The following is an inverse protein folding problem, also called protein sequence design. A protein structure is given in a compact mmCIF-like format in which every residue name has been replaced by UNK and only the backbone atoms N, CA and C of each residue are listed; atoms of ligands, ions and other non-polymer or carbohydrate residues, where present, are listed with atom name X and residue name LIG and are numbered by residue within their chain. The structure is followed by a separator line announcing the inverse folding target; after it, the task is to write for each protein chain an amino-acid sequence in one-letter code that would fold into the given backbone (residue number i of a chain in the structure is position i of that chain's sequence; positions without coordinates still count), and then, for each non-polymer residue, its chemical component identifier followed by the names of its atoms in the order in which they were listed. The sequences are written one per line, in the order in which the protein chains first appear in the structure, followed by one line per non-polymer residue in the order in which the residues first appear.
data_IF_593625471632
#
_entry.id   IF_593625471632
#
_cell.length_a   1.000
_cell.length_b   1.000
_cell.length_c   1.000
_cell.angle_alpha   90.00
_cell.angle_beta   90.00
_cell.angle_gamma   90.00
#
_symmetry.space_group_name_H-M   'P 1'
#
loop_
_entity.id
_entity.type
_entity.pdbx_description
1 polymer ?
#
# COMPACT_ATOMS: atom_id res chain seq x y z
N UNK A 1 19.37 -11.70 9.14
CA UNK A 1 19.41 -10.15 9.51
C UNK A 1 19.69 -8.84 8.85
N UNK A 2 21.00 -9.13 8.50
CA UNK A 2 22.06 -8.20 8.31
C UNK A 2 21.30 -7.61 6.98
N UNK A 3 21.42 -8.70 5.74
CA UNK A 3 20.68 -8.21 5.09
C UNK A 3 19.14 -7.14 4.08
N UNK A 4 18.20 -7.76 5.19
CA UNK A 4 17.21 -7.28 5.94
C UNK A 4 17.49 -5.98 6.63
N UNK A 5 17.96 -5.77 7.37
CA UNK A 5 18.61 -4.17 7.94
C UNK A 5 18.94 -3.29 7.06
N UNK A 6 20.18 -3.76 5.95
CA UNK A 6 20.96 -3.15 5.35
C UNK A 6 20.12 -2.30 4.24
N UNK A 7 18.87 -3.18 3.28
CA UNK A 7 18.18 -2.76 2.65
C UNK A 7 16.65 -1.75 3.71
N UNK A 8 16.36 -2.04 4.78
CA UNK A 8 15.48 -0.97 5.50
C UNK A 8 16.81 0.38 5.63
N UNK A 9 17.74 0.48 5.82
CA UNK A 9 18.45 1.47 6.31
C UNK A 9 18.96 2.28 4.33
N UNK A 10 18.90 1.57 3.37
CA UNK A 10 19.16 1.97 1.92
C UNK A 10 17.42 2.45 1.59
N UNK A 11 16.13 2.10 2.29
CA UNK A 11 14.83 2.57 2.08
C UNK A 11 15.02 3.87 2.74
N UNK A 12 15.37 4.16 4.49
CA UNK A 12 14.99 5.46 4.83
C UNK A 12 15.76 6.37 4.06
N UNK A 13 17.17 6.12 3.78
CA UNK A 13 18.19 6.94 2.89
C UNK A 13 17.58 7.45 1.66
N UNK A 14 16.11 7.06 0.82
CA UNK A 14 15.39 7.08 -0.14
C UNK A 14 16.14 6.33 -1.34
N UNK A 15 16.33 5.17 -1.07
CA UNK A 15 16.52 3.81 -2.07
C UNK A 15 15.49 2.80 -1.85
N UNK A 16 14.37 2.20 -2.28
CA UNK A 16 13.40 1.87 -2.09
C UNK A 16 14.07 0.11 -2.50
N UNK A 17 13.33 -0.77 -1.70
CA UNK A 17 14.03 -2.15 -2.17
C UNK A 17 12.86 -3.01 -1.86
N UNK A 18 12.55 -4.19 -2.63
CA UNK A 18 11.72 -5.17 -2.91
C UNK A 18 12.73 -6.56 -2.21
N UNK A 19 12.59 -7.04 -1.20
CA UNK A 19 13.16 -8.14 -0.35
C UNK A 19 11.86 -9.28 -0.57
N UNK A 20 12.47 -10.27 -1.15
CA UNK A 20 11.65 -11.34 -1.27
C UNK A 20 12.19 -12.89 0.01
N UNK A 21 11.82 -12.94 1.10
CA UNK A 21 11.90 -14.61 1.60
C UNK A 21 11.07 -15.26 1.62
N UNK A 22 12.43 -16.44 1.18
CA UNK A 22 11.62 -17.95 0.29
C UNK A 22 12.10 -18.87 1.34
N UNK A 23 11.23 -19.96 1.52
CA UNK A 23 11.95 -20.67 1.68
C UNK A 23 11.13 -21.95 2.66
N UNK A 24 11.04 -23.17 3.03
CA UNK A 24 9.69 -24.12 3.63
C UNK A 24 8.96 -23.49 4.63
N UNK A 25 7.74 -23.64 4.85
CA UNK A 25 6.94 -23.37 5.81
C UNK A 25 7.74 -23.67 7.18
N UNK A 26 7.59 -22.87 8.29
CA UNK A 26 7.95 -22.79 9.50
C UNK A 26 9.35 -22.70 9.71
N UNK A 27 10.13 -22.01 8.72
CA UNK A 27 11.58 -21.86 8.91
C UNK A 27 11.97 -19.92 9.01
N UNK A 28 10.75 -19.25 10.28
CA UNK A 28 10.78 -18.46 10.80
C UNK A 28 10.60 -17.27 9.83
N UNK A 29 10.32 -17.21 8.74
CA UNK A 29 10.06 -15.68 7.81
C UNK A 29 8.93 -15.18 8.45
N UNK A 30 8.41 -15.46 8.89
CA UNK A 30 6.74 -14.46 9.91
C UNK A 30 7.99 -14.10 10.58
N UNK A 31 8.33 -14.63 11.49
CA UNK A 31 9.19 -14.05 12.26
C UNK A 31 10.27 -12.88 11.63
N UNK A 32 10.68 -13.29 11.22
CA UNK A 32 12.02 -12.09 10.57
C UNK A 32 11.37 -11.34 10.45
N UNK A 33 10.16 -11.19 9.21
CA UNK A 33 9.54 -9.90 9.14
C UNK A 33 9.03 -9.18 9.86
N UNK A 34 8.60 -9.85 10.99
CA UNK A 34 8.13 -9.07 12.28
C UNK A 34 9.36 -8.57 13.09
N UNK A 35 10.59 -9.07 12.98
CA UNK A 35 11.63 -8.43 14.01
C UNK A 35 11.79 -7.27 12.97
N UNK A 36 12.04 -7.09 11.82
CA UNK A 36 12.24 -6.50 10.77
C UNK A 36 11.30 -5.18 11.02
N UNK A 37 9.59 -5.33 10.97
CA UNK A 37 8.60 -4.59 10.98
C UNK A 37 9.49 -3.81 12.68
N UNK A 38 9.29 -3.94 13.83
CA UNK A 38 9.80 -3.93 15.18
C UNK A 38 11.30 -2.64 14.74
N UNK A 39 11.60 -3.29 13.97
CA UNK A 39 13.07 -2.38 13.90
C UNK A 39 12.82 -1.01 13.10
N UNK A 40 11.85 -1.57 11.79
CA UNK A 40 11.68 -0.15 11.18
C UNK A 40 11.16 0.87 12.11
N UNK A 41 9.92 0.67 12.68
CA UNK A 41 9.08 0.99 13.88
C UNK A 41 10.07 1.80 14.74
N UNK A 42 10.97 1.32 15.06
CA UNK A 42 11.73 2.05 15.97
C UNK A 42 12.40 3.43 15.32
N UNK A 43 12.45 3.20 14.17
CA UNK A 43 12.67 4.03 13.38
C UNK A 43 12.52 5.18 12.64
N UNK A 44 11.42 4.85 13.66
CA UNK A 44 9.97 6.14 12.76
C UNK A 44 9.35 5.49 11.56
N UNK A 45 9.48 4.33 10.78
CA UNK A 45 9.10 3.92 9.77
C UNK A 45 7.29 3.44 10.02
N UNK A 46 6.52 4.01 9.63
CA UNK A 46 5.44 3.13 9.26
C UNK A 46 5.22 1.69 8.70
N UNK A 47 4.65 1.08 9.54
CA UNK A 47 4.54 -0.36 9.14
C UNK A 47 3.47 -0.64 8.82
N UNK A 48 3.24 -1.22 7.74
CA UNK A 48 1.78 -2.15 7.05
C UNK A 48 1.77 -3.47 6.39
N UNK A 49 0.63 -4.24 7.15
CA UNK A 49 0.42 -5.58 6.87
C UNK A 49 -0.33 -5.63 5.39
N UNK A 50 -0.50 -6.73 4.73
CA UNK A 50 -1.28 -7.08 3.99
C UNK A 50 -0.88 -8.74 3.98
N UNK A 51 -1.82 -9.51 3.26
CA UNK A 51 -1.66 -11.02 3.41
C UNK A 51 -2.45 -11.32 2.11
N UNK A 52 -1.83 -12.28 1.36
CA UNK A 52 -2.45 -12.97 0.49
C UNK A 52 -2.96 -14.24 0.88
N UNK A 53 -4.54 -14.48 0.56
CA UNK A 53 -5.02 -15.72 0.76
C UNK A 53 -5.23 -17.11 -0.15
N UNK A 54 -5.05 -17.86 -0.57
CA UNK A 54 -5.10 -18.74 -1.17
C UNK A 54 -6.40 -18.92 -2.04
N UNK A 55 -7.60 -18.92 -0.74
CA UNK A 55 -8.69 -18.62 -0.91
C UNK A 55 -9.38 -18.15 -2.24
N UNK A 56 -10.49 -18.57 -2.84
CA UNK A 56 -10.89 -18.36 -4.47
C UNK A 56 -11.97 -17.49 -3.74
N UNK A 57 -11.55 -16.11 -4.18
CA UNK A 57 -12.93 -15.04 -3.92
C UNK A 57 -12.29 -13.40 -3.71
N UNK A 58 -10.93 -13.58 -3.22
CA UNK A 58 -10.18 -12.50 -3.02
C UNK A 58 -10.27 -11.63 -3.72
N UNK A 59 -10.84 -10.23 -3.92
CA UNK A 59 -10.89 -9.24 -4.60
C UNK A 59 -9.81 -8.81 -5.19
N UNK A 60 -9.22 -8.40 -6.75
CA UNK A 60 -8.16 -8.22 -7.03
C UNK A 60 -7.70 -7.16 -6.34
N UNK A 61 -5.90 -6.90 -6.31
CA UNK A 61 -5.72 -6.61 -5.73
C UNK A 61 -5.44 -6.33 -3.99
N UNK A 62 -5.61 -7.39 -3.26
CA UNK A 62 -6.52 -7.56 -1.98
C UNK A 62 -5.34 -7.03 -0.98
N UNK A 63 -4.47 -7.38 -1.44
CA UNK A 63 -3.16 -6.97 -0.11
C UNK A 63 -2.84 -5.43 0.03
N UNK A 64 -2.94 -5.07 -1.37
CA UNK A 64 -3.02 -3.32 -1.62
C UNK A 64 -4.19 -2.81 -0.58
N UNK A 65 -5.41 -3.21 -1.17
CA UNK A 65 -6.76 -2.87 -0.37
C UNK A 65 -6.69 -2.95 0.57
N UNK A 66 -5.97 -3.95 1.62
CA UNK A 66 -5.82 -3.93 2.76
C UNK A 66 -5.12 -3.10 3.09
N UNK A 67 -4.14 -2.62 2.87
CA UNK A 67 -2.67 -1.50 3.45
C UNK A 67 -3.55 -0.08 3.42
N UNK A 68 -4.02 0.33 2.06
CA UNK A 68 -4.68 1.48 1.34
C UNK A 68 -5.79 1.58 2.47
N UNK A 69 -6.66 0.65 2.61
CA UNK A 69 -8.01 1.08 3.90
C UNK A 69 -7.52 1.47 4.81
N UNK A 70 -6.34 0.63 5.76
CA UNK A 70 -6.31 0.60 6.64
C UNK A 70 -5.38 2.40 7.00
N UNK A 71 -4.74 2.91 5.97
CA UNK A 71 -4.58 3.78 6.18
C UNK A 71 -5.44 5.43 6.05
N UNK A 72 -6.24 4.69 5.14
CA UNK A 72 -8.25 6.04 5.14
C UNK A 72 -8.65 5.59 6.51
N UNK A 73 -8.62 4.79 6.57
CA UNK A 73 -9.69 4.46 8.41
C UNK A 73 -9.16 5.74 9.49
N UNK A 74 -7.81 6.03 9.42
CA UNK A 74 -6.23 6.60 10.12
C UNK A 74 -6.23 7.71 10.04
N UNK A 75 -7.10 8.70 8.27
CA UNK A 75 -6.21 9.86 8.21
C UNK A 75 -7.44 10.66 7.72
N UNK A 76 -7.29 11.99 8.03
CA UNK A 76 -8.90 13.04 7.61
C UNK A 76 -8.71 13.21 6.70
N UNK A 77 -10.15 13.66 5.91
CA UNK A 77 -10.46 13.55 4.78
C UNK A 77 -9.40 14.94 4.08
N UNK A 78 -9.14 16.14 4.80
CA UNK A 78 -8.12 17.25 4.21
C UNK A 78 -6.84 16.61 3.76
N UNK A 79 -6.08 16.53 4.86
CA UNK A 79 -4.89 15.33 4.52
C UNK A 79 -5.17 14.29 3.23
N UNK A 80 -5.90 13.57 2.97
CA UNK A 80 -6.14 12.38 2.46
C UNK A 80 -6.11 13.33 1.37
N UNK A 81 -7.02 13.95 0.92
CA UNK A 81 -7.29 14.75 -0.71
C UNK A 81 -6.22 15.24 -1.06
N UNK A 82 -5.52 15.81 -0.64
CA UNK A 82 -3.92 16.06 -0.58
C UNK A 82 -3.29 15.54 -0.91
N UNK A 83 -3.42 14.05 -0.39
CA UNK A 83 -2.27 13.09 -0.70
C UNK A 83 -2.63 11.89 -1.93
N UNK A 84 -3.93 11.84 -2.23
CA UNK A 84 -4.59 11.55 -3.28
C UNK A 84 -4.59 12.04 -4.34
N UNK A 85 -4.73 13.39 -4.67
CA UNK A 85 -4.66 14.56 -5.52
C UNK A 85 -5.86 13.45 -6.65
N UNK A 86 -5.73 14.13 -7.79
CA UNK A 86 -6.34 13.72 -8.88
C UNK A 86 -6.85 12.41 -8.99
N UNK A 87 -5.55 11.21 -8.41
CA UNK A 87 -5.88 9.72 -9.01
C UNK A 87 -7.09 9.38 -8.33
N UNK A 88 -7.83 10.02 -6.41
CA UNK A 88 -8.61 9.83 -5.97
C UNK A 88 -9.61 8.79 -6.34
N UNK A 89 -10.39 9.04 -7.34
CA UNK A 89 -11.98 8.64 -7.81
C UNK A 89 -11.18 7.38 -8.63
N UNK A 90 -9.91 7.41 -8.95
CA UNK A 90 -9.77 5.58 -9.80
C UNK A 90 -9.57 5.37 -8.47
N UNK A 91 -8.72 5.36 -7.38
CA UNK A 91 -8.43 4.99 -6.19
C UNK A 91 -9.43 4.18 -5.37
N UNK A 92 -10.93 4.87 -5.38
CA UNK A 92 -12.34 4.95 -5.19
C UNK A 92 -12.65 3.67 -5.52
N UNK A 93 -12.43 3.58 -6.84
CA UNK A 93 -13.50 1.92 -7.94
C UNK A 93 -12.96 0.83 -7.11
N UNK A 94 -11.65 0.76 -6.39
CA UNK A 94 -11.56 -0.51 -5.72
C UNK A 94 -11.21 -0.19 -4.26
N UNK A 95 -11.36 0.63 -3.95
CA UNK A 95 -11.54 0.94 -2.28
C UNK A 95 -12.42 1.51 -1.86
N UNK A 96 -13.85 1.49 -1.81
CA UNK A 96 -14.63 2.29 -1.70
C UNK A 96 -15.12 3.58 -0.93
N UNK A 97 -13.95 2.94 0.13
CA UNK A 97 -14.06 3.59 1.67
C UNK A 97 -13.35 5.08 1.34
N UNK A 98 -12.65 5.53 0.32
CA UNK A 98 -12.37 6.67 -0.15
C UNK A 98 -13.48 7.55 0.09
N UNK A 99 -14.62 7.15 -0.54
CA UNK A 99 -15.60 8.09 -0.81
C UNK A 99 -16.25 8.08 0.65
N UNK A 100 -16.30 7.61 1.62
CA UNK A 100 -16.44 8.05 2.94
C UNK A 100 -16.20 9.14 3.32
N UNK A 101 -14.77 9.47 2.85
CA UNK A 101 -13.66 10.71 2.97
C UNK A 101 -14.02 11.67 2.16
N UNK A 102 -14.01 11.05 1.11
CA UNK A 102 -14.23 12.27 0.06
C UNK A 102 -15.43 12.18 -0.74
N UNK A 103 -16.33 12.67 -0.01
CA UNK A 103 -18.25 12.36 -1.05
C UNK A 103 -18.28 12.92 -2.51
N UNK A 104 -17.38 13.93 -2.41
CA UNK A 104 -17.21 14.74 -3.35
C UNK A 104 -16.70 14.78 -4.94
N UNK A 105 -16.40 13.06 -4.93
CA UNK A 105 -15.11 12.95 -5.79
C UNK A 105 -15.85 12.65 -7.36
N UNK A 106 -16.07 12.97 -8.65
CA UNK A 106 -16.44 12.66 -9.63
C UNK A 106 -15.86 11.47 -10.30
N UNK A 107 -16.44 10.55 -11.08
CA UNK A 107 -16.42 9.61 -11.63
C UNK A 107 -15.32 10.19 -13.00
N UNK A 108 -14.19 9.67 -13.23
CA UNK A 108 -13.16 9.52 -14.28
C UNK A 108 -13.91 9.11 -15.51
N UNK A 109 -13.33 9.63 -16.40
CA UNK A 109 -13.93 9.29 -17.85
C UNK A 109 -13.53 7.99 -18.03
N UNK A 110 -14.40 7.04 -18.27
CA UNK A 110 -13.97 5.62 -18.63
C UNK A 110 -13.26 5.40 -19.97
N UNK A 111 -12.11 4.26 -19.58
CA UNK A 111 -10.74 4.17 -20.26
C UNK A 111 -10.77 2.91 -20.73
N UNK A 112 -9.96 2.30 -21.68
CA UNK A 112 -10.27 0.48 -22.42
C UNK A 112 -9.44 0.10 -21.05
N UNK A 113 -9.82 -1.38 -20.60
CA UNK A 113 -9.82 -1.86 -19.57
C UNK A 113 -7.98 -1.68 -18.89
N UNK A 114 -6.96 -2.06 -20.36
CA UNK A 114 -5.65 -2.16 -20.23
C UNK A 114 -5.24 -0.57 -19.37
N UNK A 115 -5.76 0.84 -20.19
CA UNK A 115 -5.40 2.27 -19.64
C UNK A 115 -5.98 2.32 -18.25
N UNK A 116 -6.76 1.96 -18.02
CA UNK A 116 -7.94 2.13 -16.95
C UNK A 116 -7.18 1.14 -15.38
N UNK A 117 -5.87 0.08 -15.92
CA UNK A 117 -5.55 -0.51 -15.25
C UNK A 117 -4.23 0.30 -14.58
N UNK A 118 -3.39 1.00 -15.55
CA UNK A 118 -2.31 1.74 -15.87
C UNK A 118 -2.44 2.86 -14.93
N UNK A 119 -3.82 3.81 -15.27
CA UNK A 119 -4.32 4.84 -14.11
C UNK A 119 -4.05 4.45 -13.02
N UNK A 120 -4.81 3.60 -12.93
CA UNK A 120 -5.04 3.19 -11.56
C UNK A 120 -3.55 2.83 -10.42
N UNK A 121 -2.48 2.25 -11.32
CA UNK A 121 -1.52 1.78 -10.73
C UNK A 121 -0.81 3.25 -10.54
N UNK A 122 -0.58 3.94 -11.53
CA UNK A 122 -0.21 5.85 -11.49
C UNK A 122 -0.70 6.17 -10.35
N UNK A 123 -2.28 6.12 -10.02
CA UNK A 123 -3.32 6.68 -9.07
C UNK A 123 -2.72 6.20 -7.71
N UNK A 124 -1.89 4.94 -7.72
CA UNK A 124 -1.68 3.86 -5.94
C UNK A 124 -0.29 5.00 -6.05
N UNK A 125 0.61 4.44 -7.40
CA UNK A 125 2.16 5.20 -7.11
C UNK A 125 2.25 6.33 -6.38
N UNK A 126 1.49 7.23 -7.18
CA UNK A 126 1.43 8.93 -6.44
C UNK A 126 0.75 9.00 -5.19
N UNK A 127 -0.18 8.34 -4.97
CA UNK A 127 -0.61 8.18 -3.58
C UNK A 127 0.49 7.64 -2.50
N UNK A 128 1.00 6.60 -2.70
CA UNK A 128 2.00 5.64 -2.22
C UNK A 128 3.54 7.06 -1.76
N UNK A 129 3.76 7.72 -2.77
CA UNK A 129 4.84 8.30 -3.04
C UNK A 129 4.50 9.50 -2.12
N UNK A 130 3.57 10.12 -2.11
CA UNK A 130 2.80 11.23 -0.95
C UNK A 130 2.68 11.13 0.15
N UNK A 131 2.74 9.93 0.71
CA UNK A 131 2.45 9.67 2.15
C UNK A 131 4.15 9.14 2.57
N UNK A 132 4.75 8.94 2.01
CA UNK A 132 6.06 8.22 2.35
C UNK A 132 7.17 9.36 2.66
#
# INVERSE_FOLDING_TARGET
MAGLSAAMDAAIAGHGRVVMLAGEPGIGKTRMAQELAAYAELLGAQVWWGSCHEQQGAPPYWPWVQLIRFYIQRTDPGPLATQMGPGAADISEIIPEVLDKLPDLKPQSPLEPEQARFRLFESIFNFLKNIA
#
